data_IF_773375388571
#
_entry.id   IF_773375388571
#
_cell.length_a   1.000
_cell.length_b   1.000
_cell.length_c   1.000
_cell.angle_alpha   90.00
_cell.angle_beta   90.00
_cell.angle_gamma   90.00
#
_symmetry.space_group_name_H-M   'P 1'
#
loop_
_entity.id
_entity.type
_entity.pdbx_description
1 polymer ?
#
# COMPACT_ATOMS: atom_id res chain seq x y z
N UNK A 1 -5.16 5.86 8.28
CA UNK A 1 -5.46 4.29 6.94
C UNK A 1 -4.10 4.35 6.93
N UNK A 2 -3.78 2.87 6.36
CA UNK A 2 -2.47 2.41 5.83
C UNK A 2 -2.16 1.80 4.48
N UNK A 3 -1.81 2.29 3.84
CA UNK A 3 -1.49 2.61 2.22
C UNK A 3 -0.33 1.69 1.86
N UNK A 4 -0.42 1.76 0.68
CA UNK A 4 1.16 0.68 -0.37
C UNK A 4 1.28 1.46 -1.48
N UNK A 5 2.62 1.51 -2.30
CA UNK A 5 3.08 2.03 -3.37
C UNK A 5 1.98 1.26 -4.62
N UNK A 6 1.40 -0.06 -4.23
CA UNK A 6 0.85 -1.08 -5.15
C UNK A 6 -0.94 -1.23 -5.11
N UNK A 7 -0.69 -1.53 -6.02
CA UNK A 7 -2.83 -1.51 -6.01
C UNK A 7 -3.12 -2.27 -5.47
N UNK A 8 -2.13 -3.86 -5.07
CA UNK A 8 -2.71 -4.92 -4.83
C UNK A 8 -1.30 -5.49 -4.08
N UNK A 9 -1.94 -6.63 -3.40
CA UNK A 9 -0.81 -7.59 -2.03
C UNK A 9 -0.69 -8.87 -2.76
N UNK A 10 1.02 -9.21 -2.24
CA UNK A 10 1.18 -10.54 -2.48
C UNK A 10 0.42 -11.63 -2.17
N UNK A 11 -0.23 -11.43 -1.05
CA UNK A 11 -0.92 -12.37 0.04
C UNK A 11 -2.57 -12.28 -0.22
N UNK A 12 -3.54 -13.11 -0.15
CA UNK A 12 -5.09 -13.00 0.29
C UNK A 12 -4.94 -13.79 1.48
N UNK A 13 -4.23 -13.69 2.33
CA UNK A 13 -4.66 -14.50 3.54
C UNK A 13 -3.65 -14.50 4.93
N UNK A 14 -3.60 -14.82 5.48
CA UNK A 14 -2.22 -15.04 6.79
C UNK A 14 -1.27 -15.59 6.51
N UNK A 15 -1.94 -16.62 6.26
CA UNK A 15 -0.88 -18.05 5.80
C UNK A 15 0.29 -17.92 4.53
N UNK A 16 -0.42 -17.00 3.51
CA UNK A 16 0.29 -16.63 2.54
C UNK A 16 1.23 -15.52 3.40
N UNK A 17 0.90 -14.51 3.98
CA UNK A 17 1.57 -13.66 4.50
C UNK A 17 2.63 -13.64 5.17
N UNK A 18 2.32 -14.58 5.60
CA UNK A 18 3.53 -15.26 6.96
C UNK A 18 4.40 -15.68 5.87
N UNK A 19 3.86 -16.98 5.08
CA UNK A 19 4.95 -17.65 4.16
C UNK A 19 5.83 -16.97 3.13
N UNK A 20 5.30 -15.93 3.04
CA UNK A 20 6.01 -14.66 1.67
C UNK A 20 6.94 -13.82 2.75
N UNK A 21 7.05 -13.84 3.71
CA UNK A 21 7.95 -13.30 4.53
C UNK A 21 9.25 -14.38 4.87
N UNK A 22 8.86 -15.79 5.89
CA UNK A 22 9.12 -16.71 6.47
C UNK A 22 10.20 -17.32 5.00
N UNK A 23 9.87 -17.41 3.77
CA UNK A 23 11.10 -18.05 2.77
C UNK A 23 11.98 -17.33 2.27
N UNK A 24 12.42 -15.90 2.68
CA UNK A 24 13.04 -15.31 2.98
C UNK A 24 13.96 -15.24 3.97
N UNK A 25 13.89 -15.45 4.73
CA UNK A 25 14.58 -15.54 6.01
C UNK A 25 15.94 -16.08 5.88
N UNK A 26 17.03 -15.97 5.52
CA UNK A 26 18.66 -16.54 5.61
C UNK A 26 18.10 -17.78 6.68
N UNK A 27 18.79 -19.22 6.30
CA UNK A 27 19.43 -19.98 6.18
C UNK A 27 21.03 -19.60 6.00
N UNK A 28 21.62 -19.77 7.57
CA UNK A 28 23.35 -19.85 7.02
C UNK A 28 23.72 -18.50 6.07
N UNK A 29 23.31 -17.55 6.24
CA UNK A 29 22.97 -16.29 5.93
C UNK A 29 22.81 -16.10 4.24
N UNK A 30 22.04 -17.04 3.50
CA UNK A 30 21.56 -16.63 2.18
C UNK A 30 20.07 -17.44 2.49
N UNK A 31 19.05 -16.81 1.79
CA UNK A 31 17.92 -17.24 1.38
C UNK A 31 18.20 -18.31 0.47
N UNK A 32 17.16 -19.26 0.92
CA UNK A 32 17.17 -20.65 -0.28
C UNK A 32 15.84 -19.97 -1.59
N UNK A 33 17.04 -20.15 -2.15
CA UNK A 33 16.58 -19.80 -3.80
C UNK A 33 15.53 -20.28 -4.21
N UNK A 34 15.83 -21.69 -4.17
CA UNK A 34 15.16 -22.77 -5.04
C UNK A 34 13.56 -22.74 -4.19
N UNK A 35 13.68 -22.23 -3.20
CA UNK A 35 12.39 -22.42 -2.54
C UNK A 35 11.51 -21.59 -2.97
N UNK A 36 11.82 -20.24 -2.86
CA UNK A 36 11.52 -19.05 -3.09
C UNK A 36 10.42 -18.91 -4.74
N UNK A 37 11.66 -19.41 -5.57
CA UNK A 37 11.38 -19.79 -6.89
C UNK A 37 10.25 -20.86 -7.26
N UNK A 38 9.85 -21.70 -6.41
CA UNK A 38 9.00 -22.82 -6.39
C UNK A 38 7.64 -22.35 -6.00
N UNK A 39 7.44 -21.54 -4.78
CA UNK A 39 6.49 -20.56 -4.20
C UNK A 39 5.95 -19.78 -5.22
N UNK A 40 6.94 -18.90 -5.90
CA UNK A 40 6.10 -18.00 -6.60
C UNK A 40 5.50 -18.75 -7.75
N UNK A 41 6.31 -20.42 -8.64
CA UNK A 41 5.42 -21.03 -9.65
C UNK A 41 4.32 -21.49 -9.03
N UNK A 42 4.17 -22.08 -7.55
CA UNK A 42 3.07 -22.90 -7.32
C UNK A 42 2.07 -21.69 -6.36
N UNK A 43 2.09 -20.39 -6.11
CA UNK A 43 1.13 -19.70 -5.40
C UNK A 43 0.88 -18.77 -6.43
N UNK A 44 -0.60 -18.41 -7.15
CA UNK A 44 -1.24 -17.50 -7.96
C UNK A 44 -0.93 -16.40 -7.32
N UNK A 45 -0.74 -15.92 -6.12
CA UNK A 45 -1.22 -14.59 -5.22
C UNK A 45 0.76 -14.27 -5.17
N UNK A 46 0.91 -14.60 -5.34
CA UNK A 46 3.01 -13.96 -5.53
C UNK A 46 3.16 -14.11 -6.86
N UNK A 47 2.47 -14.92 -7.99
CA UNK A 47 2.94 -15.20 -9.14
C UNK A 47 2.32 -13.51 -9.63
N UNK A 48 1.02 -13.59 -9.53
CA UNK A 48 -0.03 -12.21 -9.91
C UNK A 48 1.25 -11.02 -9.51
N UNK A 49 1.27 -10.93 -8.26
CA UNK A 49 2.24 -9.84 -7.90
C UNK A 49 3.52 -9.75 -8.01
N UNK A 50 4.44 -10.52 -8.65
CA UNK A 50 5.70 -10.35 -9.07
C UNK A 50 4.97 -10.08 -10.56
N UNK A 51 4.24 -10.63 -11.58
CA UNK A 51 3.62 -10.02 -12.80
C UNK A 51 3.60 -8.48 -12.63
N UNK A 52 2.43 -8.01 -11.47
CA UNK A 52 2.20 -6.42 -11.48
C UNK A 52 3.75 -5.73 -11.31
N UNK A 53 4.42 -6.34 -10.02
CA UNK A 53 5.56 -5.45 -9.91
C UNK A 53 6.56 -4.73 -11.35
N UNK A 54 6.51 -5.75 -12.14
CA UNK A 54 7.01 -5.47 -13.44
C UNK A 54 6.52 -4.07 -14.03
N UNK A 55 5.15 -4.01 -14.04
CA UNK A 55 4.56 -2.51 -14.63
C UNK A 55 4.53 -1.30 -13.63
N UNK A 56 5.67 -1.29 -12.59
CA UNK A 56 5.31 -0.64 -11.75
C UNK A 56 7.13 -0.03 -11.90
N UNK A 57 7.29 1.04 -11.61
CA UNK A 57 8.47 1.53 -11.24
C UNK A 57 9.09 1.92 -10.55
N UNK A 58 10.76 2.01 -9.67
CA UNK A 58 11.20 2.39 -8.64
C UNK A 58 11.19 4.10 -8.59
N UNK A 59 10.37 4.64 -7.90
CA UNK A 59 9.80 5.93 -7.91
C UNK A 59 10.75 6.79 -7.37
N UNK A 60 10.64 7.66 -8.37
CA UNK A 60 11.75 9.14 -7.54
C UNK A 60 11.83 9.79 -6.86
N UNK A 61 10.55 9.97 -5.81
CA UNK A 61 10.46 10.44 -4.57
C UNK A 61 9.20 10.28 -4.12
N UNK A 62 8.83 10.35 -2.71
CA UNK A 62 7.63 9.78 -1.99
C UNK A 62 6.42 10.77 -2.79
N UNK A 63 6.80 11.97 -3.37
CA UNK A 63 5.85 13.13 -3.46
C UNK A 63 5.47 12.99 -5.35
N UNK A 64 5.96 11.92 -5.60
CA UNK A 64 5.62 11.43 -7.49
C UNK A 64 5.09 9.83 -7.29
N UNK A 65 4.39 9.38 -6.05
CA UNK A 65 4.26 7.91 -5.79
C UNK A 65 3.11 8.07 -5.68
N UNK A 66 1.63 7.21 -6.37
CA UNK A 66 0.34 6.90 -6.08
C UNK A 66 0.36 5.70 -5.05
N UNK A 67 -0.68 6.10 -3.91
CA UNK A 67 -0.72 5.13 -3.07
C UNK A 67 -2.45 4.96 -2.67
N UNK A 68 -2.49 3.19 -2.48
CA UNK A 68 -3.40 2.69 -2.35
C UNK A 68 -3.89 2.03 -1.00
N UNK A 69 -5.01 1.65 -0.99
CA UNK A 69 -5.50 0.92 0.30
C UNK A 69 -5.34 -0.45 0.10
N UNK A 70 -5.48 -0.92 -1.10
CA UNK A 70 -5.56 -2.08 -1.50
C UNK A 70 -6.82 -3.21 -0.97
N UNK A 71 -7.25 -2.83 0.51
CA UNK A 71 -7.98 -3.05 0.51
C UNK A 71 -9.52 -2.54 0.32
N UNK A 72 -10.76 -3.33 0.53
CA UNK A 72 -12.22 -2.68 0.14
C UNK A 72 -12.64 -2.16 1.10
N UNK A 73 -13.03 -0.91 1.76
CA UNK A 73 -13.91 -0.63 2.72
C UNK A 73 -15.33 -0.34 2.22
N UNK A 74 -15.91 -0.27 3.47
CA UNK A 74 -16.96 -0.52 2.72
C UNK A 74 -17.95 0.89 3.64
N UNK A 75 -18.40 1.68 2.93
CA UNK A 75 -19.05 3.23 2.55
C UNK A 75 -20.44 3.19 2.88
N UNK A 76 -20.71 3.62 4.03
CA UNK A 76 -22.13 3.86 4.08
C UNK A 76 -23.11 5.31 3.09
N UNK A 77 -23.92 5.13 2.49
CA UNK A 77 -24.56 5.80 1.84
C UNK A 77 -25.50 6.64 2.67
N UNK A 78 -25.99 7.66 2.29
CA UNK A 78 -26.87 8.56 2.73
C UNK A 78 -28.54 7.69 3.59
N UNK A 79 -28.30 6.60 2.82
CA UNK A 79 -29.77 5.86 3.33
C UNK A 79 -29.23 4.46 3.20
N UNK A 80 -28.09 4.18 4.18
CA UNK A 80 -27.67 3.46 4.76
C UNK A 80 -27.11 2.25 3.85
N UNK A 81 -26.83 2.51 2.53
CA UNK A 81 -26.63 1.59 1.66
C UNK A 81 -24.97 1.72 1.71
N UNK A 82 -24.35 -0.14 1.73
CA UNK A 82 -23.09 -0.26 1.55
C UNK A 82 -22.79 -0.25 0.31
N UNK A 83 -20.91 0.37 0.00
CA UNK A 83 -20.52 0.45 -1.07
C UNK A 83 -18.96 0.30 -1.14
N UNK A 84 -18.66 -0.97 -1.87
CA UNK A 84 -17.55 -1.16 -1.69
C UNK A 84 -16.25 0.01 -2.62
N UNK A 85 -15.49 0.44 -1.82
CA UNK A 85 -14.26 0.88 -2.29
C UNK A 85 -13.42 0.99 -2.01
N UNK A 86 -11.82 1.42 -2.71
CA UNK A 86 -10.46 1.51 -2.32
C UNK A 86 -9.95 2.94 -2.58
N UNK A 87 -9.21 3.46 -1.60
CA UNK A 87 -8.83 4.76 -1.58
C UNK A 87 -7.46 4.22 -2.65
N UNK A 88 -7.74 5.50 -3.42
CA UNK A 88 -6.52 5.79 -4.47
C UNK A 88 -5.89 7.57 -4.61
N UNK A 89 -4.44 7.39 -3.67
CA UNK A 89 -4.12 9.10 -3.80
C UNK A 89 -3.07 9.34 -4.91
N UNK A 90 -3.12 10.10 -5.85
CA UNK A 90 -2.98 10.65 -6.87
C UNK A 90 -1.80 11.59 -6.95
N UNK A 91 -0.66 11.64 -6.67
CA UNK A 91 -0.04 12.89 -6.54
C UNK A 91 0.13 14.11 -7.36
N UNK A 92 -0.25 15.12 -6.73
CA UNK A 92 -0.59 16.59 -8.07
C UNK A 92 0.35 16.51 -9.10
N UNK A 93 2.07 16.48 -8.17
CA UNK A 93 3.43 16.53 -9.50
C UNK A 93 3.53 15.37 -10.39
N UNK A 94 2.39 14.63 -10.38
CA UNK A 94 3.01 13.17 -11.15
C UNK A 94 3.15 11.82 -11.03
N UNK A 95 2.96 11.14 -12.09
CA UNK A 95 3.56 9.93 -11.11
C UNK A 95 5.25 9.61 -12.04
N UNK A 96 6.26 9.61 -10.99
CA UNK A 96 7.40 9.82 -12.12
C UNK A 96 7.92 7.92 -11.39
N UNK A 97 9.03 7.60 -12.17
CA UNK A 97 10.05 6.53 -11.81
C UNK A 97 11.55 7.05 -12.19
N UNK A 98 12.00 6.32 -11.25
CA UNK A 98 13.88 6.44 -12.16
C UNK A 98 14.03 5.28 -12.88
N UNK A 99 14.78 5.81 -14.06
CA UNK A 99 15.28 4.94 -14.57
C UNK A 99 16.60 3.63 -14.01
N UNK A 100 17.12 3.12 -15.03
CA UNK A 100 18.38 2.40 -14.19
C UNK A 100 19.45 2.66 -13.60
N UNK A 101 20.16 3.90 -14.65
CA UNK A 101 21.11 5.10 -14.69
C UNK A 101 20.85 6.17 -13.44
N UNK A 102 19.89 6.39 -13.41
CA UNK A 102 19.02 7.39 -11.95
C UNK A 102 19.47 6.58 -10.45
N UNK A 103 18.87 5.69 -10.78
CA UNK A 103 18.71 4.49 -9.66
C UNK A 103 20.32 4.45 -9.12
N UNK A 104 21.60 4.22 -9.81
CA UNK A 104 22.61 4.04 -9.47
C UNK A 104 22.96 4.98 -9.08
N UNK A 105 22.93 6.21 -9.20
CA UNK A 105 23.46 6.96 -8.68
C UNK A 105 22.74 7.74 -7.06
N UNK A 106 21.65 7.24 -6.93
CA UNK A 106 20.89 7.04 -5.57
C UNK A 106 21.40 6.47 -3.94
N UNK A 107 21.65 7.26 -3.32
CA UNK A 107 22.14 6.92 -1.83
C UNK A 107 21.02 6.29 -1.46
N UNK A 108 20.94 5.91 -0.29
CA UNK A 108 20.23 4.96 0.21
C UNK A 108 18.66 5.51 1.50
N UNK A 109 19.36 6.58 1.01
CA UNK A 109 18.28 7.78 1.98
C UNK A 109 17.86 9.09 1.11
N UNK A 110 17.64 9.00 -0.33
CA UNK A 110 17.31 9.73 -1.49
C UNK A 110 16.15 9.72 -1.60
N UNK A 111 15.47 8.89 -0.86
CA UNK A 111 13.74 9.15 -0.95
C UNK A 111 13.16 10.47 0.20
N UNK A 112 14.21 10.52 1.30
CA UNK A 112 14.13 11.54 2.45
C UNK A 112 14.41 12.79 1.98
N UNK A 113 15.95 12.67 1.19
CA UNK A 113 16.64 13.92 0.54
C UNK A 113 16.00 14.46 0.15
N UNK A 114 14.98 13.65 -0.74
CA UNK A 114 13.73 14.11 -1.44
C UNK A 114 12.58 14.89 -1.58
N UNK A 115 12.04 14.39 -0.48
CA UNK A 115 10.88 15.00 0.68
C UNK A 115 11.58 15.96 1.06
N UNK A 116 12.41 16.15 1.80
CA UNK A 116 12.72 17.45 2.27
C UNK A 116 13.22 18.51 1.39
N UNK A 117 14.16 18.25 0.22
CA UNK A 117 14.26 19.12 -0.54
C UNK A 117 13.09 19.50 -1.37
N UNK A 118 11.78 18.71 -1.75
CA UNK A 118 10.73 18.72 -2.05
C UNK A 118 9.70 19.87 -1.58
N UNK A 119 9.94 20.35 -0.14
CA UNK A 119 9.18 20.98 1.30
C UNK A 119 9.55 22.09 1.49
N UNK A 120 10.68 22.11 1.16
CA UNK A 120 11.50 23.92 1.26
C UNK A 120 11.05 24.36 -0.65
N UNK A 121 10.15 23.85 -1.31
CA UNK A 121 9.67 24.60 -2.59
C UNK A 121 7.83 24.84 -2.39
N UNK A 122 7.26 23.65 -2.43
CA UNK A 122 6.18 24.23 -1.80
C UNK A 122 5.09 22.97 -0.94
N UNK A 123 4.35 22.44 -0.72
CA UNK A 123 3.65 21.21 -0.29
C UNK A 123 3.52 20.15 -1.29
N UNK A 124 3.89 18.87 -0.60
CA UNK A 124 3.42 17.90 -1.33
C UNK A 124 1.60 17.60 -1.36
N UNK A 125 1.08 17.15 -2.73
CA UNK A 125 0.00 17.39 -3.02
C UNK A 125 -0.63 16.07 -3.31
N UNK A 126 -1.57 15.23 -2.85
CA UNK A 126 -2.06 14.24 -3.62
C UNK A 126 -3.55 14.06 -3.47
N UNK A 127 -3.81 14.19 -4.95
CA UNK A 127 -5.96 13.76 -4.88
C UNK A 127 -6.15 12.37 -4.50
N UNK A 128 -7.10 12.62 -3.64
CA UNK A 128 -7.80 11.52 -2.84
C UNK A 128 -9.09 11.09 -3.25
N UNK A 129 -9.13 9.84 -3.71
CA UNK A 129 -10.09 9.15 -4.98
C UNK A 129 -10.80 8.11 -4.17
N UNK A 130 -11.63 7.89 -4.21
CA UNK A 130 -12.51 6.77 -3.75
C UNK A 130 -12.89 5.94 -4.95
N UNK A 131 -12.44 5.06 -5.44
CA UNK A 131 -12.67 3.77 -6.62
C UNK A 131 -13.78 3.10 -5.93
N UNK A 132 -14.95 3.09 -6.57
CA UNK A 132 -15.63 2.16 -6.57
C UNK A 132 -15.65 0.96 -7.30
N UNK A 133 -15.59 -0.37 -6.49
CA UNK A 133 -16.26 -1.44 -7.03
C UNK A 133 -17.17 -1.71 -7.91
N UNK A 134 -16.92 -1.88 -8.99
CA UNK A 134 -17.75 -2.66 -10.35
C UNK A 134 -18.37 -4.35 -9.40
N UNK A 135 -19.46 -4.84 -9.93
CA UNK A 135 -20.32 -5.50 -9.57
C UNK A 135 -19.26 -6.77 -9.66
N UNK A 136 -18.35 -7.15 -10.53
CA UNK A 136 -17.70 -8.40 -10.57
C UNK A 136 -16.42 -8.34 -9.95
N UNK A 137 -15.86 -7.08 -9.37
CA UNK A 137 -14.63 -7.01 -8.53
C UNK A 137 -14.57 -7.80 -6.99
N UNK A 138 -13.51 -8.27 -6.75
CA UNK A 138 -13.42 -9.37 -5.92
C UNK A 138 -13.28 -7.75 -4.49
N UNK A 139 -13.65 -7.97 -3.41
CA UNK A 139 -13.68 -6.66 -2.60
C UNK A 139 -13.11 -7.70 -1.31
N UNK A 140 -12.43 -8.88 -0.86
CA UNK A 140 -12.66 -9.79 0.10
C UNK A 140 -10.85 -10.44 -0.64
N UNK A 141 -10.57 -9.95 -1.71
CA UNK A 141 -9.21 -10.61 -2.34
C UNK A 141 -8.08 -9.42 -2.52
N UNK A 142 -7.07 -8.93 -1.76
CA UNK A 142 -6.20 -8.43 -1.96
C UNK A 142 -5.25 -8.06 -3.01
N UNK A 143 -5.35 -9.86 -3.35
CA UNK A 143 -4.85 -9.96 -4.68
C UNK A 143 -5.17 -9.57 -6.06
N UNK A 144 -6.26 -9.26 -5.88
CA UNK A 144 -6.80 -9.21 -7.50
C UNK A 144 -7.06 -7.91 -7.92
N UNK A 145 -6.38 -7.11 -8.81
CA UNK A 145 -6.70 -5.74 -9.63
C UNK A 145 -8.21 -6.07 -10.39
N UNK A 146 -9.10 -5.05 -9.72
CA UNK A 146 -10.12 -4.68 -10.28
C UNK A 146 -10.15 -3.91 -12.38
N UNK A 147 -10.29 -4.70 -12.77
CA UNK A 147 -10.90 -4.81 -14.42
C UNK A 147 -11.51 -3.36 -15.37
N UNK A 148 -11.33 -2.87 -15.93
CA UNK A 148 -12.08 -1.77 -16.52
C UNK A 148 -12.17 -0.75 -15.63
N UNK A 149 -13.23 0.33 -16.31
CA UNK A 149 -13.35 1.49 -15.88
C UNK A 149 -14.45 1.76 -15.00
N UNK A 150 -13.46 2.17 -13.71
CA UNK A 150 -14.31 2.23 -12.66
C UNK A 150 -15.07 3.90 -12.09
N UNK A 151 -16.11 3.72 -11.09
CA UNK A 151 -16.41 5.26 -10.80
C UNK A 151 -15.50 5.54 -10.27
N UNK A 152 -15.01 6.60 -9.76
CA UNK A 152 -14.05 7.47 -9.16
C UNK A 152 -14.55 9.29 -9.05
N UNK A 153 -14.33 8.75 -7.46
CA UNK A 153 -14.88 10.16 -6.71
C UNK A 153 -14.01 11.24 -5.77
N UNK A 154 -14.09 11.81 -6.33
CA UNK A 154 -12.67 12.97 -5.14
C UNK A 154 -13.41 13.42 -4.34
N UNK A 155 -12.83 12.75 -3.33
CA UNK A 155 -13.07 13.14 -2.45
C UNK A 155 -11.95 14.46 -1.23
N UNK A 156 -11.09 14.83 -1.95
CA UNK A 156 -10.60 15.79 -1.11
C UNK A 156 -9.15 15.77 -1.73
N UNK A 157 -8.00 16.75 -1.62
CA UNK A 157 -6.78 16.92 -1.01
C UNK A 157 -5.94 17.07 -0.17
N UNK A 158 -4.75 15.57 0.00
CA UNK A 158 -3.91 15.96 1.34
C UNK A 158 -2.92 16.64 0.93
N UNK A 159 -2.49 17.77 1.60
CA UNK A 159 -1.04 18.55 1.74
C UNK A 159 -0.55 18.27 2.95
N UNK A 160 0.54 17.88 2.41
CA UNK A 160 1.82 17.57 3.70
C UNK A 160 2.76 19.20 2.95
N UNK A 161 3.03 19.87 4.28
CA UNK A 161 3.46 20.80 4.29
C UNK A 161 4.51 21.05 4.92
N UNK A 162 5.22 20.35 6.16
CA UNK A 162 6.28 20.31 6.86
C UNK A 162 7.07 19.09 7.32
N UNK A 163 8.33 18.84 7.41
CA UNK A 163 9.16 17.72 8.22
C UNK A 163 9.71 18.36 9.75
N UNK A 164 9.72 17.34 10.14
CA UNK A 164 9.60 17.60 12.02
C UNK A 164 10.76 16.91 12.27
N UNK A 165 11.36 15.79 11.15
CA UNK A 165 12.39 15.21 11.61
C UNK A 165 12.07 13.80 11.74
N UNK A 166 12.96 12.91 12.01
CA UNK A 166 13.06 11.42 12.59
C UNK A 166 12.82 10.86 13.88
N UNK A 167 12.33 11.67 14.50
CA UNK A 167 12.23 11.33 16.52
C UNK A 167 11.66 10.50 16.37
N UNK A 168 11.83 9.77 17.31
CA UNK A 168 10.65 8.37 17.80
C UNK A 168 9.03 9.16 18.50
N UNK A 169 8.33 8.95 17.74
CA UNK A 169 6.58 9.27 18.37
C UNK A 169 6.47 7.71 18.37
N UNK A 170 5.34 8.26 19.28
CA UNK A 170 4.75 7.25 20.08
C UNK A 170 3.76 7.02 18.89
N UNK A 171 3.12 6.51 18.13
CA UNK A 171 2.53 6.62 16.73
C UNK A 171 2.61 5.56 16.75
N UNK A 172 0.88 5.16 16.39
CA UNK A 172 0.76 4.01 15.37
C UNK A 172 -0.67 4.03 14.66
N UNK A 173 -0.01 3.88 13.98
CA UNK A 173 -1.30 3.75 12.58
C UNK A 173 -2.20 2.37 12.85
N UNK A 174 -3.25 2.65 13.29
CA UNK A 174 -4.36 1.11 13.28
C UNK A 174 -5.21 1.04 12.48
N UNK A 175 -4.91 0.21 11.42
CA UNK A 175 -5.56 -0.25 10.04
C UNK A 175 -7.26 0.55 10.12
N UNK A 176 -8.17 -0.22 11.16
CA UNK A 176 -8.91 -0.46 11.48
C UNK A 176 -10.05 0.95 12.93
N UNK A 177 -9.14 1.97 12.68
CA UNK A 177 -9.43 3.14 13.62
C UNK A 177 -10.28 3.91 12.48
N UNK A 178 -11.51 3.50 12.49
CA UNK A 178 -11.67 4.20 11.17
C UNK A 178 -13.31 5.15 11.78
N UNK A 179 -13.69 6.48 10.87
CA UNK A 179 -14.62 7.13 11.71
C UNK A 179 -15.97 6.56 11.08
N UNK A 180 -16.70 7.35 11.83
CA UNK A 180 -18.08 6.72 11.60
C UNK A 180 -19.26 6.55 9.73
N UNK A 181 -19.18 5.97 9.49
CA UNK A 181 -20.17 6.00 8.12
C UNK A 181 -18.86 4.84 7.32
N UNK A 182 -17.95 4.35 8.22
CA UNK A 182 -16.80 3.51 7.20
C UNK A 182 -17.09 2.27 7.63
N UNK A 183 -16.60 1.17 7.58
CA UNK A 183 -17.05 -0.51 7.87
C UNK A 183 -15.34 -0.91 7.36
N UNK A 184 -15.16 -1.31 8.25
CA UNK A 184 -13.39 -2.21 8.24
C UNK A 184 -13.94 -3.42 6.45
N UNK A 185 -13.00 -3.71 5.79
CA UNK A 185 -12.75 -4.72 4.65
C UNK A 185 -13.31 -5.61 5.36
N UNK A 186 -13.31 -6.81 4.66
CA UNK A 186 -14.28 -8.23 4.94
C UNK A 186 -12.83 -9.24 4.34
N UNK A 187 -11.62 -8.65 3.84
CA UNK A 187 -10.63 -9.79 3.40
C UNK A 187 -10.13 -10.17 4.49
N UNK A 188 -9.67 -11.55 4.52
CA UNK A 188 -9.32 -12.00 5.89
C UNK A 188 -7.91 -11.68 6.09
N UNK A 189 -6.83 -10.79 5.30
CA UNK A 189 -6.01 -9.97 5.85
C UNK A 189 -6.42 -9.14 6.87
N UNK A 190 -7.09 -8.20 6.68
CA UNK A 190 -7.66 -7.20 6.82
C UNK A 190 -8.18 -6.90 8.84
N UNK A 191 -8.62 -8.52 9.23
CA UNK A 191 -9.08 -9.12 10.10
C UNK A 191 -8.20 -8.66 11.03
N UNK A 192 -6.74 -9.84 10.93
CA UNK A 192 -5.52 -9.75 12.01
C UNK A 192 -5.01 -8.37 11.81
N UNK A 193 -5.08 -7.06 11.28
CA UNK A 193 -4.17 -6.07 11.14
C UNK A 193 -4.16 -5.42 12.57
N UNK A 194 -5.57 -5.16 12.75
CA UNK A 194 -5.01 -4.49 14.13
C UNK A 194 -4.72 -5.15 15.14
N UNK A 195 -4.41 -6.71 15.35
CA UNK A 195 -4.10 -7.31 16.47
C UNK A 195 -2.61 -7.34 16.20
N UNK A 196 -1.89 -7.54 14.81
CA UNK A 196 -0.40 -7.70 14.58
C UNK A 196 -0.03 -6.29 15.01
N UNK A 197 -0.91 -5.08 14.46
CA UNK A 197 0.14 -3.43 14.77
C UNK A 197 0.12 -3.26 16.65
N UNK A 198 -0.96 -4.22 17.27
CA UNK A 198 -0.78 -3.85 18.41
C UNK A 198 -0.02 -4.62 19.04
N UNK A 199 0.74 -5.67 18.79
CA UNK A 199 1.84 -6.72 19.19
C UNK A 199 2.76 -6.38 18.97
N UNK A 200 2.84 -5.67 17.69
CA UNK A 200 4.52 -5.22 17.06
C UNK A 200 4.76 -3.55 18.06
N UNK A 201 3.62 -3.18 18.25
CA UNK A 201 3.92 -1.95 18.91
C UNK A 201 4.27 -2.02 20.27
N UNK A 202 3.39 -2.64 21.34
CA UNK A 202 3.82 -3.08 22.12
C UNK A 202 5.28 -3.83 22.40
N UNK A 203 5.61 -4.49 21.58
CA UNK A 203 6.80 -4.54 21.49
C UNK A 203 8.19 -3.86 21.13
N UNK A 204 8.05 -3.23 20.13
CA UNK A 204 8.79 -2.10 20.01
C UNK A 204 9.03 -0.90 20.67
N UNK A 205 8.19 -0.57 21.60
CA UNK A 205 8.40 0.28 22.70
C UNK A 205 8.27 0.10 23.85
#
# INVERSE_FOLDING_TARGET
MVMLNTEINFAKNPEEFAQFFAMRIPQNGKADQAKIKKLYEEIPSYKNFAAYTKTIGISSSVANTPYYSVHAFRFKDKKGKLLSARWKFVPTDGIKYLNPQELKQKDSNYLLSAFQQHLKTKPIEYKMYLVLANKNDATNDTTALWKGKHKELLVGTLKVKEYEGMGCNKDVYFPADLPKGVEAPIDPLFHIRNEVYGITFSKRQ
#
